data_IF_207547461614
#
_entry.id   IF_207547461614
#
_cell.length_a   1.000
_cell.length_b   1.000
_cell.length_c   1.000
_cell.angle_alpha   90.00
_cell.angle_beta   90.00
_cell.angle_gamma   90.00
#
_symmetry.space_group_name_H-M   'P 1'
#
loop_
_entity.id
_entity.type
_entity.pdbx_description
1 polymer ?
#
# COMPACT_ATOMS: atom_id res chain seq x y z
N UNK A 1 3.75 0.84 19.72
CA UNK A 1 2.97 -0.04 18.99
C UNK A 1 2.40 0.80 17.83
N UNK A 2 2.30 -0.22 16.50
CA UNK A 2 1.46 -0.08 15.57
C UNK A 2 0.10 0.70 15.36
N UNK A 3 -0.59 1.29 14.98
CA UNK A 3 -1.63 1.76 14.69
C UNK A 3 -2.26 1.51 12.92
N UNK A 4 -2.97 0.58 12.66
CA UNK A 4 -3.53 0.27 11.51
C UNK A 4 -4.34 1.22 11.23
N UNK A 5 -5.19 2.19 11.83
CA UNK A 5 -6.46 3.34 12.01
C UNK A 5 -5.25 4.49 12.12
N UNK A 6 -4.38 4.60 12.62
CA UNK A 6 -3.11 5.90 12.25
C UNK A 6 -2.66 5.59 10.89
N UNK A 7 -2.31 4.73 10.23
CA UNK A 7 -2.01 4.61 9.35
C UNK A 7 -3.04 5.05 7.87
N UNK A 8 -4.07 4.41 7.60
CA UNK A 8 -4.83 4.66 7.29
C UNK A 8 -5.58 5.90 7.53
N UNK A 9 -5.38 6.49 8.55
CA UNK A 9 -5.73 8.20 8.73
C UNK A 9 -5.00 9.48 8.24
N UNK A 10 -3.61 8.97 7.96
CA UNK A 10 -2.56 9.75 7.56
C UNK A 10 -2.93 9.75 6.01
N UNK A 11 -2.91 8.07 5.16
CA UNK A 11 -3.83 7.95 3.90
C UNK A 11 -4.45 8.84 3.50
N UNK A 12 -5.58 8.75 4.14
CA UNK A 12 -6.52 9.54 3.74
C UNK A 12 -6.42 11.22 3.63
N UNK A 13 -5.55 11.74 4.26
CA UNK A 13 -5.42 12.95 4.43
C UNK A 13 -4.61 13.36 3.74
N UNK A 14 -3.61 12.54 3.12
CA UNK A 14 -2.54 12.59 2.42
C UNK A 14 -2.86 12.88 0.79
N UNK A 15 -3.87 11.74 0.49
CA UNK A 15 -3.38 11.24 -0.63
C UNK A 15 -4.34 12.60 -2.01
N UNK A 16 -3.77 12.70 -2.97
CA UNK A 16 -3.79 13.52 -3.71
C UNK A 16 -4.84 12.98 -4.84
N UNK A 17 -5.52 13.44 -6.17
CA UNK A 17 -6.45 13.03 -7.07
C UNK A 17 -6.03 12.48 -8.27
N UNK A 18 -4.32 12.50 -8.27
CA UNK A 18 -3.74 11.79 -9.63
C UNK A 18 -2.61 11.10 -8.98
N UNK A 19 -1.77 10.03 -9.59
CA UNK A 19 -0.64 9.86 -8.99
C UNK A 19 0.69 10.44 -9.52
N UNK A 20 1.35 10.30 -8.49
CA UNK A 20 2.67 11.40 -8.58
C UNK A 20 3.77 10.80 -8.76
N UNK A 21 3.51 8.87 -8.90
CA UNK A 21 4.53 8.12 -8.76
C UNK A 21 5.38 7.79 -7.83
N UNK A 22 5.16 8.01 -6.62
CA UNK A 22 5.71 7.85 -5.26
C UNK A 22 4.85 6.65 -4.32
N UNK A 23 4.14 6.29 -5.11
CA UNK A 23 3.10 5.32 -4.21
C UNK A 23 4.28 4.34 -2.95
N UNK A 24 5.49 3.61 -3.19
CA UNK A 24 5.97 3.30 -1.77
C UNK A 24 6.76 4.02 -1.09
N UNK A 25 6.76 5.67 -1.19
CA UNK A 25 7.13 6.20 -0.18
C UNK A 25 6.18 7.15 0.74
N UNK A 26 4.65 7.27 -0.17
CA UNK A 26 3.60 7.50 0.26
C UNK A 26 3.18 6.65 1.97
N UNK A 27 3.17 5.57 1.00
CA UNK A 27 2.42 4.17 1.68
C UNK A 27 3.69 4.09 2.86
N UNK A 28 5.01 4.23 2.60
CA UNK A 28 6.31 3.89 3.55
C UNK A 28 5.85 4.94 4.64
N UNK A 29 5.36 6.63 4.09
CA UNK A 29 4.74 7.35 5.45
C UNK A 29 3.99 7.58 5.92
N UNK A 30 3.26 6.68 5.57
CA UNK A 30 1.30 6.29 6.20
C UNK A 30 2.21 5.56 7.32
N UNK A 31 3.02 4.37 6.82
CA UNK A 31 3.00 3.64 7.76
C UNK A 31 3.94 3.40 9.01
N UNK A 32 4.62 4.38 8.78
CA UNK A 32 5.53 5.49 9.84
C UNK A 32 4.47 6.20 11.20
N UNK A 33 3.84 6.56 10.21
CA UNK A 33 2.41 7.56 10.81
C UNK A 33 1.91 6.68 12.08
N UNK A 34 1.50 5.72 12.00
CA UNK A 34 0.66 4.67 12.36
C UNK A 34 1.73 4.13 13.84
N UNK A 35 3.35 4.56 13.74
CA UNK A 35 3.94 4.03 14.92
C UNK A 35 4.88 2.88 14.23
N UNK A 36 4.79 1.66 13.41
CA UNK A 36 5.50 0.91 13.00
C UNK A 36 7.09 1.70 12.14
N UNK A 37 7.94 0.67 12.47
CA UNK A 37 9.54 1.09 12.18
C UNK A 37 9.56 0.42 10.92
N UNK A 38 9.06 1.14 9.76
CA UNK A 38 9.39 0.55 8.68
C UNK A 38 10.69 1.33 7.97
N UNK A 39 11.64 0.78 7.38
CA UNK A 39 12.68 1.16 6.35
C UNK A 39 11.93 2.20 4.92
N UNK A 40 12.57 3.11 4.69
CA UNK A 40 12.54 3.36 3.46
C UNK A 40 13.01 2.43 2.37
N UNK A 41 11.42 2.24 0.87
CA UNK A 41 11.66 1.34 -0.11
C UNK A 41 11.40 2.14 -1.16
N UNK A 42 12.19 2.16 -2.19
CA UNK A 42 12.26 3.38 -3.50
C UNK A 42 11.31 2.57 -3.92
N UNK A 43 11.11 1.14 -4.77
CA UNK A 43 9.90 0.84 -5.13
C UNK A 43 9.28 -0.38 -4.13
N UNK A 44 8.14 0.15 -4.92
CA UNK A 44 6.60 -1.12 -4.05
C UNK A 44 7.24 -2.52 -4.53
N UNK A 45 7.32 -2.63 -5.60
CA UNK A 45 7.88 -4.35 -5.83
C UNK A 45 8.77 -5.02 -5.16
N UNK A 46 9.52 -3.84 -3.96
CA UNK A 46 10.43 -4.52 -2.98
C UNK A 46 10.00 -4.04 -1.89
N UNK A 47 8.75 -3.76 -1.44
CA UNK A 47 8.46 -3.35 0.29
C UNK A 47 8.30 -4.43 0.87
N UNK A 48 8.25 -6.12 0.74
CA UNK A 48 7.92 -7.55 1.22
C UNK A 48 8.48 -6.93 2.06
N UNK A 49 10.27 -7.11 2.10
CA UNK A 49 11.00 -7.61 2.94
C UNK A 49 11.19 -6.66 4.50
N UNK A 50 11.18 -5.23 4.12
CA UNK A 50 11.25 -4.42 4.99
C UNK A 50 9.80 -4.35 5.96
N UNK A 51 8.73 -4.75 5.01
CA UNK A 51 7.36 -4.87 5.81
C UNK A 51 7.25 -5.97 7.32
N UNK A 52 7.87 -7.41 6.69
CA UNK A 52 8.15 -8.22 7.23
C UNK A 52 9.06 -7.55 8.51
N UNK A 53 10.23 -7.30 8.46
CA UNK A 53 11.36 -6.50 9.20
C UNK A 53 10.46 -5.81 10.37
N UNK A 54 9.51 -4.86 9.58
CA UNK A 54 8.55 -3.71 10.56
C UNK A 54 7.44 -4.75 11.36
N UNK A 55 7.27 -5.88 10.96
CA UNK A 55 6.02 -6.74 11.85
C UNK A 55 5.19 -6.72 11.24
N UNK A 56 4.91 -6.51 9.65
CA UNK A 56 3.73 -7.24 8.96
C UNK A 56 4.18 -8.34 8.84
N UNK A 57 2.73 -9.27 8.44
CA UNK A 57 2.88 -10.33 8.05
C UNK A 57 2.05 -10.75 6.98
N UNK A 58 1.81 -11.67 6.08
CA UNK A 58 0.62 -11.69 4.74
C UNK A 58 -0.80 -11.82 5.91
N UNK A 59 -1.15 -11.69 4.69
CA UNK A 59 -2.72 -12.01 5.70
C UNK A 59 -3.39 -12.38 3.33
N UNK A 60 -4.64 -13.03 3.94
CA UNK A 60 -5.42 -13.64 2.78
C UNK A 60 -6.79 -13.49 3.01
N UNK A 61 -7.92 -12.95 2.43
CA UNK A 61 -8.94 -13.39 2.14
C UNK A 61 -9.47 -11.78 2.27
N UNK A 62 -10.57 -11.10 3.35
CA UNK A 62 -11.26 -9.65 2.97
C UNK A 62 -9.81 -8.58 3.71
N UNK A 63 -9.84 -7.86 2.85
CA UNK A 63 -8.72 -6.26 3.38
C UNK A 63 -9.78 -5.80 5.03
N UNK A 64 -8.73 -5.43 5.61
CA UNK A 64 -8.87 -4.85 7.00
C UNK A 64 -8.39 -2.87 6.43
N UNK A 65 -9.05 -2.31 7.60
CA UNK A 65 -8.15 -1.10 7.47
C UNK A 65 -7.10 -1.21 7.80
N UNK A 66 -6.19 -0.61 7.15
CA UNK A 66 -4.58 -0.19 7.39
C UNK A 66 -4.06 -1.41 6.91
N UNK A 67 -4.63 -2.63 5.99
CA UNK A 67 -3.67 -3.37 5.48
C UNK A 67 -2.95 -2.74 4.36
N UNK A 68 -1.86 -3.44 4.52
CA UNK A 68 -1.13 -2.72 2.91
C UNK A 68 -0.83 -3.95 1.91
N UNK A 69 -1.31 -3.52 0.36
CA UNK A 69 -1.28 -3.99 -0.78
C UNK A 69 0.36 -3.83 -1.38
N UNK A 70 1.10 -4.77 -1.99
CA UNK A 70 1.83 -5.22 -2.39
C UNK A 70 1.63 -5.33 -3.80
N UNK A 71 2.05 -4.77 -4.88
CA UNK A 71 1.32 -5.30 -5.88
C UNK A 71 2.63 -5.34 -7.34
N UNK A 72 2.61 -6.30 -7.97
CA UNK A 72 3.48 -6.64 -8.88
C UNK A 72 4.06 -5.69 -9.98
N UNK A 73 5.32 -5.89 -10.72
CA UNK A 73 5.07 -4.68 -11.81
C UNK A 73 4.22 -5.08 -13.27
N UNK A 74 3.73 -4.22 -13.96
CA UNK A 74 3.28 -4.25 -15.53
C UNK A 74 4.18 -4.16 -16.84
N UNK A 75 3.62 -4.34 -17.82
CA UNK A 75 4.82 -3.93 -18.93
C UNK A 75 5.12 -2.04 -18.52
N UNK A 76 4.17 -1.38 -18.19
CA UNK A 76 4.46 0.30 -18.23
C UNK A 76 4.47 0.91 -16.93
N UNK A 77 4.44 -0.47 -15.99
CA UNK A 77 4.36 -0.13 -14.50
C UNK A 77 5.71 -0.90 -13.68
N UNK A 78 6.69 -0.53 -14.28
CA UNK A 78 8.14 -1.40 -14.13
C UNK A 78 8.22 -1.66 -12.42
N UNK A 79 8.09 -0.67 -11.09
CA UNK A 79 8.40 -1.28 -10.05
C UNK A 79 7.00 -1.31 -9.15
N UNK A 80 5.97 -1.91 -9.90
CA UNK A 80 5.01 -2.33 -9.27
C UNK A 80 4.11 -1.56 -8.36
N UNK A 81 3.40 -1.42 -7.67
CA UNK A 81 2.57 -0.61 -6.79
C UNK A 81 2.10 -1.47 -5.80
N UNK A 82 1.70 0.67 -4.16
CA UNK A 82 1.75 0.14 -3.22
C UNK A 82 0.98 0.30 -2.50
N UNK A 83 -0.31 0.15 -1.54
CA UNK A 83 -1.15 1.10 -1.39
C UNK A 83 -1.58 0.30 -0.18
N UNK A 84 -2.57 1.66 0.63
CA UNK A 84 -3.27 1.05 2.34
C UNK A 84 -4.93 0.89 1.87
N UNK A 85 -5.24 0.32 2.62
CA UNK A 85 -6.95 0.00 2.55
C UNK A 85 -7.46 0.82 3.56
N UNK A 86 -7.95 1.67 3.13
CA UNK A 86 -8.81 2.74 4.02
C UNK A 86 -9.81 2.50 4.77
N UNK A 87 -10.67 1.30 4.35
CA UNK A 87 -11.79 0.86 4.94
C UNK A 87 -13.07 0.99 3.60
N UNK A 88 -14.18 0.38 3.55
CA UNK A 88 -15.50 0.49 3.00
C UNK A 88 -15.31 1.01 1.29
N UNK A 89 -14.22 -0.18 0.91
CA UNK A 89 -13.38 -0.94 -0.59
C UNK A 89 -12.86 0.68 -0.94
N UNK A 90 -12.23 1.83 -0.22
CA UNK A 90 -11.40 2.77 -0.44
C UNK A 90 -9.84 2.26 -0.29
N UNK A 91 -8.90 2.47 -1.43
CA UNK A 91 -7.67 2.18 -1.45
C UNK A 91 -6.88 3.41 -1.18
N UNK A 92 -6.07 4.02 -0.93
CA UNK A 92 -4.83 4.92 -0.83
C UNK A 92 -3.32 4.86 -1.17
N UNK A 93 -3.11 4.76 -2.24
CA UNK A 93 -1.66 5.67 -2.17
C UNK A 93 -1.39 6.96 -2.35
N UNK A 94 -0.32 7.52 -2.59
CA UNK A 94 -0.26 8.48 -3.24
C UNK A 94 -1.61 9.00 -3.74
N UNK A 95 -2.47 8.63 -4.28
CA UNK A 95 -4.05 9.12 -4.90
C UNK A 95 -4.93 8.01 -4.36
N UNK A 96 -6.28 8.08 -4.09
CA UNK A 96 -7.59 7.84 -3.91
C UNK A 96 -7.84 6.38 -4.81
N UNK A 97 -8.00 5.52 -4.52
CA UNK A 97 -8.31 4.43 -5.30
C UNK A 97 -9.10 4.02 -4.95
N UNK A 98 -10.44 3.40 -5.98
CA UNK A 98 -11.40 2.92 -5.49
C UNK A 98 -11.14 1.20 -5.58
N UNK A 99 -10.33 1.10 -6.52
CA UNK A 99 -9.88 -0.78 -6.14
C UNK A 99 -8.40 -0.84 -5.78
N UNK A 100 -8.09 -2.18 -5.45
CA UNK A 100 -6.62 -2.00 -5.06
C UNK A 100 -5.90 -2.02 -6.38
N UNK A 101 -6.28 -3.01 -7.43
CA UNK A 101 -5.32 -2.44 -8.65
C UNK A 101 -5.68 -1.13 -9.16
N UNK A 102 -4.48 -0.01 -9.44
CA UNK A 102 -5.11 1.44 -9.19
C UNK A 102 -5.69 2.15 -10.95
N UNK A 103 -5.42 1.15 -11.81
CA UNK A 103 -5.56 1.52 -13.02
C UNK A 103 -6.09 0.47 -14.19
N UNK A 104 -6.31 0.92 -15.21
CA UNK A 104 -7.35 0.15 -16.49
C UNK A 104 -5.63 -1.17 -16.91
N UNK A 105 -4.37 -1.18 -17.03
CA UNK A 105 -3.66 -1.83 -17.22
C UNK A 105 -3.30 -2.71 -16.17
N UNK A 106 -3.19 -2.22 -14.62
CA UNK A 106 -3.81 -3.38 -13.67
C UNK A 106 -4.84 -4.19 -13.47
N UNK A 107 -5.51 -3.79 -13.63
CA UNK A 107 -7.45 -4.52 -14.08
C UNK A 107 -7.10 -5.37 -14.86
N UNK A 108 -6.57 -5.05 -15.98
CA UNK A 108 -6.43 -6.13 -17.28
C UNK A 108 -5.58 -6.86 -17.05
N UNK A 109 -4.44 -7.08 -16.60
CA UNK A 109 -2.99 -8.10 -16.45
C UNK A 109 -3.36 -8.84 -15.64
N UNK A 110 -4.05 -7.97 -14.33
CA UNK A 110 -3.94 -8.52 -12.63
C UNK A 110 -2.43 -9.19 -12.25
N UNK A 111 -1.96 -8.49 -11.98
CA UNK A 111 -0.13 -9.06 -11.53
C UNK A 111 -0.62 -9.47 -10.24
N UNK A 112 0.49 -10.61 -9.90
CA UNK A 112 0.57 -11.16 -8.38
C UNK A 112 0.46 -9.63 -7.40
N UNK A 113 -0.31 -10.19 -6.61
CA UNK A 113 -0.37 -8.93 -4.68
C UNK A 113 -0.14 -10.13 -4.01
N UNK A 114 0.37 -9.31 -3.02
CA UNK A 114 0.11 -9.67 -1.25
C UNK A 114 -0.34 -8.33 -0.69
N UNK A 115 -0.94 -9.35 0.35
CA UNK A 115 -1.58 -8.04 1.45
C UNK A 115 -1.10 -8.45 2.77
N UNK A 116 -0.54 -7.17 3.51
CA UNK A 116 0.18 -7.24 4.74
C UNK A 116 -0.72 -6.90 5.61
N UNK A 117 -0.60 -7.14 7.01
CA UNK A 117 -1.28 -6.55 7.71
C UNK A 117 -0.12 -6.35 9.75
N UNK A 118 0.22 -5.45 10.15
CA UNK A 118 0.80 -5.58 11.47
C UNK A 118 -0.50 -5.30 12.62
N UNK A 119 0.08 -6.61 13.51
CA UNK A 119 -1.01 -6.84 14.86
C UNK A 119 -0.75 -5.78 15.89
#
# INVERSE_FOLDING_TARGET
MSSAHKAAGYARQHAGQHSQKRCAEFVSKAIRAGGANLQNTHYAKDMKSNLILAGFHQVYGEPVEGDVAVIQPTAHHPYGHACIYGGNGVWYSDFVQRTMYPGKEYREVKPAYAIYRHD
#
